data_IF_894167993564
#
_entry.id   IF_894167993564
#
_cell.length_a   1.000
_cell.length_b   1.000
_cell.length_c   1.000
_cell.angle_alpha   90.00
_cell.angle_beta   90.00
_cell.angle_gamma   90.00
#
_symmetry.space_group_name_H-M   'P 1'
#
loop_
_entity.id
_entity.type
_entity.pdbx_description
1 polymer ?
#
# COMPACT_ATOMS: atom_id res chain seq x y z
N UNK A 1 36.09 40.45 16.21
CA UNK A 1 36.66 40.24 14.92
C UNK A 1 35.84 39.41 14.50
N UNK A 2 34.70 39.37 13.66
CA UNK A 2 33.64 38.55 13.50
C UNK A 2 34.28 37.48 11.84
N UNK A 3 34.01 36.55 11.56
CA UNK A 3 34.02 35.97 10.44
C UNK A 3 33.21 34.71 10.32
N UNK A 4 31.95 34.75 10.51
CA UNK A 4 31.39 33.01 10.22
C UNK A 4 30.51 33.36 9.08
N UNK A 5 31.36 32.27 8.27
CA UNK A 5 30.59 31.83 7.15
C UNK A 5 29.42 31.16 7.02
N UNK A 6 28.51 31.74 6.98
CA UNK A 6 27.24 31.15 6.73
C UNK A 6 26.80 30.83 5.25
N UNK A 7 26.87 29.19 5.31
CA UNK A 7 26.27 28.81 4.25
C UNK A 7 24.77 28.68 3.63
N UNK A 8 24.57 29.57 2.48
CA UNK A 8 23.41 30.16 2.59
C UNK A 8 22.11 28.85 2.22
N UNK A 9 21.39 28.34 2.60
CA UNK A 9 20.47 27.61 1.92
C UNK A 9 20.04 27.84 0.76
N UNK A 10 20.20 27.04 0.04
CA UNK A 10 19.47 27.29 -1.54
C UNK A 10 18.00 26.76 -1.30
N UNK A 11 16.95 28.28 -0.81
CA UNK A 11 15.76 27.88 -0.91
C UNK A 11 15.56 27.06 -1.80
N UNK A 12 14.52 25.69 -1.90
CA UNK A 12 13.78 24.74 -2.15
C UNK A 12 12.51 26.17 -2.40
N UNK A 13 12.23 25.88 -3.74
CA UNK A 13 10.72 26.43 -4.60
C UNK A 13 9.67 25.55 -4.19
N UNK A 14 9.10 25.84 -3.26
CA UNK A 14 7.64 25.26 -3.32
C UNK A 14 7.32 24.97 -4.92
N UNK A 15 6.56 23.98 -5.03
CA UNK A 15 6.08 23.99 -6.82
C UNK A 15 4.95 24.74 -6.45
N UNK A 16 4.78 25.80 -7.07
CA UNK A 16 3.21 26.43 -7.20
C UNK A 16 2.28 25.15 -7.88
N UNK A 17 0.78 25.24 -7.43
CA UNK A 17 -0.05 24.60 -8.02
C UNK A 17 -0.31 24.83 -9.44
N UNK A 18 -0.31 23.77 -10.25
CA UNK A 18 -0.73 23.83 -11.25
C UNK A 18 -2.43 24.14 -11.11
N UNK A 19 -1.96 26.19 -11.94
CA UNK A 19 -3.85 26.37 -12.70
C UNK A 19 -4.50 25.66 -13.62
N UNK A 20 -5.18 24.49 -13.31
CA UNK A 20 -6.24 23.59 -14.20
C UNK A 20 -7.32 24.93 -14.49
N UNK A 21 -7.20 26.06 -15.09
CA UNK A 21 -8.51 26.76 -14.99
C UNK A 21 -8.33 26.45 -16.66
N UNK A 22 -10.06 25.58 -17.24
CA UNK A 22 -10.06 25.57 -18.70
C UNK A 22 -9.31 24.09 -19.11
N UNK A 23 -9.74 23.24 -18.66
CA UNK A 23 -9.79 22.25 -19.88
C UNK A 23 -11.46 22.20 -20.22
N UNK A 24 -11.31 22.61 -21.66
CA UNK A 24 -12.84 22.55 -22.06
C UNK A 24 -12.75 20.92 -22.66
N UNK A 25 -13.88 20.60 -22.53
CA UNK A 25 -14.58 18.97 -22.49
C UNK A 25 -15.46 19.18 -23.70
N UNK A 26 -15.38 19.03 -25.02
CA UNK A 26 -17.02 18.38 -25.56
C UNK A 26 -17.84 17.53 -24.22
N UNK A 27 -18.69 17.97 -24.31
CA UNK A 27 -20.15 17.85 -23.18
C UNK A 27 -20.71 16.16 -23.59
N UNK A 28 -20.34 15.35 -23.73
CA UNK A 28 -20.77 14.26 -22.96
C UNK A 28 -21.90 14.89 -21.24
N UNK A 29 -23.24 14.68 -21.83
CA UNK A 29 -23.46 14.66 -20.34
C UNK A 29 -23.26 13.47 -19.28
N UNK A 30 -23.54 14.63 -17.98
CA UNK A 30 -22.78 13.96 -16.55
C UNK A 30 -23.51 12.61 -16.68
N UNK A 31 -24.67 11.80 -16.53
CA UNK A 31 -25.13 10.82 -16.47
C UNK A 31 -24.17 9.80 -17.70
N UNK A 32 -24.19 10.29 -18.88
CA UNK A 32 -23.19 9.26 -19.77
C UNK A 32 -21.57 9.38 -19.34
N UNK A 33 -21.35 10.30 -19.12
CA UNK A 33 -19.57 10.11 -18.56
C UNK A 33 -19.62 9.79 -17.37
N UNK A 34 -20.61 9.20 -16.57
CA UNK A 34 -20.48 8.35 -14.59
C UNK A 34 -20.84 7.38 -15.76
N UNK A 35 -22.05 6.81 -16.49
CA UNK A 35 -22.16 5.49 -17.13
C UNK A 35 -20.77 4.76 -17.73
N UNK A 36 -19.48 5.65 -18.11
CA UNK A 36 -18.33 5.23 -18.96
C UNK A 36 -17.59 4.31 -18.09
N UNK A 37 -17.90 4.35 -16.68
CA UNK A 37 -16.45 3.81 -15.74
C UNK A 37 -16.98 2.20 -15.61
N UNK A 38 -16.28 1.30 -15.80
CA UNK A 38 -16.88 -0.57 -15.70
C UNK A 38 -15.80 -0.66 -14.70
N UNK A 39 -14.52 0.20 -14.52
CA UNK A 39 -13.55 -0.58 -13.39
C UNK A 39 -13.65 0.26 -12.16
N UNK A 40 -12.72 -0.41 -11.01
CA UNK A 40 -12.61 -0.19 -9.70
C UNK A 40 -11.60 1.22 -9.35
N UNK A 41 -10.62 1.39 -10.22
CA UNK A 41 -9.05 1.81 -10.21
C UNK A 41 -9.14 2.63 -11.58
N UNK A 42 -8.74 4.27 -10.84
CA UNK A 42 -8.13 4.78 -11.79
C UNK A 42 -6.70 5.69 -12.10
N UNK A 43 -6.49 5.37 -13.09
CA UNK A 43 -5.00 5.89 -13.22
C UNK A 43 -4.84 7.09 -12.29
N UNK A 44 -3.39 7.63 -11.19
CA UNK A 44 -3.14 8.82 -11.18
C UNK A 44 -2.91 10.00 -12.08
N UNK A 45 -2.05 9.46 -13.27
CA UNK A 45 -1.62 10.19 -14.31
C UNK A 45 -2.89 10.72 -15.43
N UNK A 46 -4.09 10.08 -14.98
CA UNK A 46 -5.10 10.22 -16.22
C UNK A 46 -5.96 11.80 -15.49
N UNK A 47 -5.11 12.92 -15.27
CA UNK A 47 -5.33 14.08 -14.90
C UNK A 47 -6.94 14.56 -15.90
N UNK A 48 -6.98 14.57 -17.17
CA UNK A 48 -8.14 15.02 -17.76
C UNK A 48 -9.78 14.24 -17.35
N UNK A 49 -9.74 13.25 -16.63
CA UNK A 49 -10.50 12.35 -16.09
C UNK A 49 -10.61 12.86 -15.33
N UNK A 50 -9.84 13.17 -14.44
CA UNK A 50 -10.05 13.92 -13.09
C UNK A 50 -10.47 15.22 -12.87
N UNK A 51 -10.47 15.93 -13.88
CA UNK A 51 -10.61 17.23 -13.50
C UNK A 51 -12.18 17.07 -14.25
N UNK A 52 -12.76 16.23 -15.14
CA UNK A 52 -14.02 15.98 -15.37
C UNK A 52 -14.82 15.49 -14.57
N UNK A 53 -14.08 14.51 -13.34
CA UNK A 53 -14.74 14.43 -12.06
C UNK A 53 -14.86 15.32 -11.07
N UNK A 54 -13.77 15.99 -10.97
CA UNK A 54 -14.16 17.71 -10.11
C UNK A 54 -14.98 18.34 -10.54
N UNK A 55 -15.19 18.72 -12.12
CA UNK A 55 -16.34 19.12 -12.40
C UNK A 55 -17.43 18.90 -12.10
N UNK A 56 -17.80 17.40 -12.41
CA UNK A 56 -19.33 17.35 -12.22
C UNK A 56 -19.79 16.73 -10.70
N UNK A 57 -18.69 16.64 -9.93
CA UNK A 57 -18.61 16.00 -8.43
C UNK A 57 -19.61 17.03 -7.63
N UNK A 58 -20.70 16.85 -6.82
CA UNK A 58 -21.49 17.12 -6.10
C UNK A 58 -21.23 17.47 -5.38
N UNK A 59 -20.70 16.84 -4.33
CA UNK A 59 -20.03 16.91 -3.10
C UNK A 59 -17.94 16.85 -3.34
N UNK A 60 -17.21 17.85 -2.71
CA UNK A 60 -16.26 16.87 -2.33
C UNK A 60 -15.57 16.63 -0.55
N UNK A 61 -15.09 15.88 -0.36
CA UNK A 61 -14.47 15.87 1.53
C UNK A 61 -13.38 15.21 1.41
N UNK A 62 -12.76 15.90 2.42
CA UNK A 62 -12.03 15.58 3.36
C UNK A 62 -12.27 14.75 4.62
N UNK A 63 -11.90 13.60 4.53
CA UNK A 63 -12.21 12.81 5.68
C UNK A 63 -10.56 12.51 6.16
N UNK A 64 -10.34 13.28 7.40
CA UNK A 64 -9.12 13.23 8.48
C UNK A 64 -8.96 12.07 9.85
N UNK A 65 -8.33 11.43 8.84
CA UNK A 65 -8.37 9.76 10.49
C UNK A 65 -6.72 10.60 11.81
N UNK A 66 -6.66 11.04 12.46
CA UNK A 66 -6.16 11.32 13.58
C UNK A 66 -5.99 10.47 14.94
N UNK A 67 -4.82 10.43 15.52
CA UNK A 67 -4.56 9.84 16.91
C UNK A 67 -3.91 10.77 17.85
N UNK A 68 -4.24 12.31 18.20
CA UNK A 68 -3.81 12.68 19.07
C UNK A 68 -4.71 12.41 19.82
N UNK A 69 -4.25 12.76 21.36
CA UNK A 69 -5.09 12.21 22.15
C UNK A 69 -5.92 13.11 22.77
N UNK A 70 -5.58 14.31 22.16
CA UNK A 70 -6.62 15.98 22.76
C UNK A 70 -7.28 15.73 21.24
N UNK A 71 -7.57 14.99 20.15
CA UNK A 71 -8.15 15.45 19.26
C UNK A 71 -8.77 14.31 18.52
N UNK A 72 -9.32 13.62 19.18
CA UNK A 72 -10.21 12.01 19.23
C UNK A 72 -11.76 12.30 18.80
N UNK A 73 -12.18 13.30 19.17
CA UNK A 73 -13.49 13.44 19.07
C UNK A 73 -14.21 14.37 18.21
N UNK A 74 -13.45 15.34 17.40
CA UNK A 74 -13.65 16.37 16.74
C UNK A 74 -13.13 15.83 15.73
N UNK A 75 -11.87 15.97 15.33
CA UNK A 75 -11.01 15.74 14.10
C UNK A 75 -11.69 14.99 13.09
N UNK A 76 -12.49 14.01 12.75
CA UNK A 76 -12.60 12.46 12.04
C UNK A 76 -13.97 13.37 11.58
N UNK A 77 -14.88 14.54 11.51
CA UNK A 77 -16.04 14.43 10.67
C UNK A 77 -15.64 14.73 9.12
N UNK A 78 -16.27 14.55 8.22
CA UNK A 78 -15.86 14.56 6.80
C UNK A 78 -16.32 16.15 6.40
N UNK A 79 -15.00 16.83 6.07
CA UNK A 79 -14.91 18.43 6.05
C UNK A 79 -15.12 18.65 4.66
N UNK A 80 -16.34 19.15 4.37
CA UNK A 80 -16.20 19.99 2.56
C UNK A 80 -14.82 20.99 2.45
N UNK A 81 -14.41 19.86 1.22
CA UNK A 81 -13.17 20.42 0.63
C UNK A 81 -13.42 20.95 -0.67
N UNK A 82 -13.26 22.63 -1.01
CA UNK A 82 -13.29 23.83 -1.68
C UNK A 82 -12.32 22.86 -3.38
N UNK A 83 -13.14 23.13 -4.77
CA UNK A 83 -12.49 22.11 -5.01
C UNK A 83 -11.43 22.46 -6.19
N UNK A 84 -11.29 24.50 -5.57
CA UNK A 84 -9.75 25.28 -5.78
C UNK A 84 -8.92 24.38 -5.42
N UNK A 85 -8.94 23.57 -4.07
CA UNK A 85 -8.01 23.29 -3.14
C UNK A 85 -7.44 21.61 -3.46
N UNK A 86 -8.20 20.92 -4.23
CA UNK A 86 -7.56 19.69 -4.31
C UNK A 86 -6.88 19.91 -5.42
N UNK A 87 -6.54 20.07 -6.21
CA UNK A 87 -5.39 19.94 -7.11
C UNK A 87 -3.65 20.45 -5.81
N UNK A 88 -3.71 20.65 -5.29
CA UNK A 88 -2.73 21.59 -3.78
C UNK A 88 -2.83 20.49 -3.38
N UNK A 89 -4.10 19.51 -2.86
CA UNK A 89 -4.19 18.60 -1.88
C UNK A 89 -3.57 17.14 -2.90
N UNK A 90 -4.09 16.90 -4.12
CA UNK A 90 -3.85 15.84 -5.17
C UNK A 90 -2.53 15.76 -5.38
N UNK A 91 -1.37 17.41 -5.89
CA UNK A 91 0.10 17.12 -6.56
C UNK A 91 1.03 16.50 -5.22
N UNK A 92 0.22 17.21 -3.77
CA UNK A 92 1.21 17.15 -2.48
C UNK A 92 1.26 15.46 -2.15
N UNK A 93 0.30 14.64 -2.43
CA UNK A 93 -0.11 13.06 -2.04
C UNK A 93 0.32 12.39 -3.54
N UNK A 94 0.27 13.19 -4.53
CA UNK A 94 0.82 12.54 -5.69
C UNK A 94 1.30 10.90 -5.92
N UNK A 95 2.26 10.85 -4.95
CA UNK A 95 3.34 9.68 -4.81
C UNK A 95 2.39 8.59 -4.81
N UNK A 96 1.80 8.79 -3.55
CA UNK A 96 1.43 7.29 -2.54
C UNK A 96 0.00 7.33 -2.86
N UNK A 97 -0.84 8.46 -3.46
CA UNK A 97 -2.02 8.40 -3.70
C UNK A 97 -2.75 7.13 -4.54
N UNK A 98 -3.67 6.20 -4.06
CA UNK A 98 -4.66 5.08 -5.03
C UNK A 98 -5.95 6.16 -5.08
N UNK A 99 -6.59 6.00 -6.48
CA UNK A 99 -8.03 6.72 -6.88
C UNK A 99 -8.70 5.17 -6.68
N UNK A 100 -9.59 5.16 -5.96
CA UNK A 100 -10.89 4.24 -6.01
C UNK A 100 -12.11 4.64 -6.60
N UNK A 101 -13.04 3.74 -7.50
CA UNK A 101 -14.21 4.11 -7.95
C UNK A 101 -15.08 3.35 -7.28
N UNK A 102 -16.36 3.64 -6.90
CA UNK A 102 -17.69 2.96 -6.50
C UNK A 102 -18.47 3.45 -7.63
N UNK A 103 -18.93 1.91 -8.34
CA UNK A 103 -19.73 1.72 -9.42
C UNK A 103 -20.66 1.37 -8.58
N UNK A 104 -22.83 1.37 -8.99
CA UNK A 104 -23.66 1.25 -8.70
C UNK A 104 -24.35 1.15 -9.49
N UNK A 105 -24.74 0.07 -9.74
CA UNK A 105 -25.86 0.31 -11.32
C UNK A 105 -25.55 0.73 -12.73
N UNK A 106 -24.37 0.40 -12.35
CA UNK A 106 -23.77 1.05 -13.98
C UNK A 106 -23.33 2.44 -13.90
N UNK A 107 -23.38 3.46 -12.33
CA UNK A 107 -23.20 4.43 -12.19
C UNK A 107 -22.08 4.64 -11.02
N UNK A 108 -21.45 5.61 -11.81
CA UNK A 108 -20.09 6.19 -10.26
C UNK A 108 -20.71 6.72 -9.88
N UNK A 109 -20.80 6.49 -8.22
CA UNK A 109 -21.36 7.10 -7.40
C UNK A 109 -20.19 7.69 -6.46
N UNK A 110 -19.18 7.15 -6.40
CA UNK A 110 -18.21 8.13 -5.83
C UNK A 110 -16.94 7.34 -6.33
N UNK A 111 -15.91 8.41 -6.17
CA UNK A 111 -14.22 8.59 -6.48
C UNK A 111 -13.55 8.91 -5.30
N UNK A 112 -12.79 8.06 -4.52
CA UNK A 112 -11.84 8.01 -3.11
C UNK A 112 -10.32 8.08 -3.95
N UNK A 113 -9.98 9.18 -3.47
CA UNK A 113 -8.38 9.76 -3.30
C UNK A 113 -7.90 9.44 -2.23
N UNK A 114 -7.20 7.94 -2.06
CA UNK A 114 -6.66 8.02 -0.70
C UNK A 114 -4.89 7.67 -0.82
N UNK A 115 -4.41 8.49 0.55
CA UNK A 115 -2.76 8.26 0.55
C UNK A 115 -2.23 7.59 1.37
N UNK A 116 -3.42 6.59 2.15
CA UNK A 116 -3.00 5.43 2.76
C UNK A 116 -4.09 4.26 3.15
N UNK A 117 -3.98 3.17 2.51
CA UNK A 117 -4.63 2.38 3.03
C UNK A 117 -4.94 1.38 3.98
N UNK A 118 -4.49 1.96 4.91
CA UNK A 118 -3.80 1.32 6.20
C UNK A 118 -4.22 1.92 7.71
N UNK A 119 -5.14 2.66 7.56
CA UNK A 119 -5.29 3.94 8.37
C UNK A 119 -4.31 5.04 9.43
N UNK A 120 -4.92 6.29 8.97
CA UNK A 120 -4.01 7.57 8.53
C UNK A 120 -4.10 8.12 7.28
N UNK A 121 -5.37 8.26 6.69
CA UNK A 121 -5.23 8.99 5.37
C UNK A 121 -6.16 10.00 5.72
N UNK A 122 -5.84 11.01 4.76
CA UNK A 122 -6.18 12.32 4.25
C UNK A 122 -7.04 12.22 3.10
N UNK A 123 -8.29 11.47 3.43
CA UNK A 123 -9.33 10.60 1.70
C UNK A 123 -10.12 11.64 1.76
N UNK A 124 -9.54 12.02 0.15
CA UNK A 124 -10.25 12.55 -0.78
C UNK A 124 -11.31 12.21 -0.99
N UNK A 125 -12.84 12.72 -0.87
CA UNK A 125 -14.24 11.72 -1.42
C UNK A 125 -14.92 13.07 -2.37
N UNK A 126 -14.47 12.29 -3.62
CA UNK A 126 -16.07 13.01 -4.79
C UNK A 126 -17.23 11.74 -4.60
N UNK A 127 -18.38 12.34 -4.67
CA UNK A 127 -19.81 11.94 -4.65
C UNK A 127 -20.32 12.85 -5.83
N UNK A 128 -21.64 11.47 -6.49
CA UNK A 128 -22.23 11.95 -7.62
C UNK A 128 -23.96 11.33 -7.55
N UNK A 129 -24.47 12.26 -7.99
CA UNK A 129 -26.23 11.70 -8.06
C UNK A 129 -26.26 12.20 -9.62
N UNK A 130 -27.26 11.35 -10.06
CA UNK A 130 -27.23 11.34 -11.13
C UNK A 130 -28.86 12.35 -10.73
N UNK A 131 -29.11 13.36 -12.24
CA UNK A 131 -30.45 14.53 -12.22
C UNK A 131 -31.42 13.60 -12.76
N UNK A 132 -32.47 13.28 -11.60
CA UNK A 132 -33.74 12.42 -11.72
C UNK A 132 -34.55 13.28 -13.04
N UNK A 133 -34.12 12.54 -14.58
CA UNK A 133 -35.52 13.06 -15.50
C UNK A 133 -36.73 12.74 -14.93
N UNK A 134 -37.64 13.53 -14.62
CA UNK A 134 -39.22 13.38 -15.07
C UNK A 134 -39.91 12.57 -16.19
N UNK A 135 -40.17 11.00 -15.89
CA UNK A 135 -40.79 10.19 -16.84
C UNK A 135 -40.51 10.40 -18.48
N UNK A 136 -39.88 8.88 -19.00
CA UNK A 136 -40.93 8.09 -19.56
C UNK A 136 -40.61 6.73 -20.01
N UNK A 137 -41.45 5.88 -19.60
CA UNK A 137 -41.83 4.49 -19.81
C UNK A 137 -41.62 4.50 -21.60
N UNK A 138 -40.26 3.08 -21.63
CA UNK A 138 -40.85 2.19 -22.59
C UNK A 138 -39.91 0.89 -22.53
N UNK A 139 -40.69 -0.05 -22.57
CA UNK A 139 -39.96 -1.53 -22.79
C UNK A 139 -39.47 -1.46 -24.05
N UNK A 140 -38.19 -2.23 -24.18
CA UNK A 140 -38.00 -3.70 -25.13
C UNK A 140 -37.55 -4.64 -25.07
N UNK A 141 -37.43 -5.90 -24.94
CA UNK A 141 -37.04 -7.42 -24.79
C UNK A 141 -35.70 -7.29 -25.14
N UNK A 142 -34.80 -8.22 -24.71
CA UNK A 142 -33.88 -9.39 -26.07
C UNK A 142 -32.38 -9.34 -25.53
N UNK A 143 -32.25 -10.46 -25.65
CA UNK A 143 -30.85 -10.97 -26.23
C UNK A 143 -29.14 -11.14 -25.44
N UNK A 144 -29.38 -12.36 -25.02
CA UNK A 144 -28.20 -12.91 -23.81
C UNK A 144 -27.16 -13.35 -25.70
N UNK A 145 -26.04 -13.10 -25.42
CA UNK A 145 -24.99 -13.66 -25.48
C UNK A 145 -23.71 -13.90 -24.91
N UNK A 146 -22.99 -13.89 -23.85
CA UNK A 146 -21.69 -13.59 -22.69
C UNK A 146 -20.84 -14.81 -23.67
N UNK A 147 -19.83 -13.87 -24.17
CA UNK A 147 -18.93 -14.52 -24.41
C UNK A 147 -17.99 -14.28 -23.29
N UNK A 148 -17.85 -15.84 -22.20
CA UNK A 148 -16.82 -15.46 -21.50
C UNK A 148 -15.38 -15.88 -21.68
N UNK A 149 -14.47 -15.38 -21.49
CA UNK A 149 -13.67 -15.58 -21.85
C UNK A 149 -12.79 -16.08 -20.45
N UNK A 150 -12.70 -17.32 -20.34
CA UNK A 150 -11.96 -17.95 -18.96
C UNK A 150 -10.63 -17.11 -18.72
N UNK A 151 -10.17 -17.04 -17.82
CA UNK A 151 -8.76 -16.25 -17.29
C UNK A 151 -8.47 -18.03 -16.66
N UNK A 152 -7.55 -18.58 -17.06
CA UNK A 152 -6.81 -20.32 -16.78
C UNK A 152 -5.80 -19.74 -15.71
N UNK A 153 -6.71 -20.74 -14.94
CA UNK A 153 -5.93 -20.38 -13.32
C UNK A 153 -4.78 -21.73 -13.36
N UNK A 154 -3.84 -20.83 -13.51
CA UNK A 154 -2.70 -21.57 -13.66
C UNK A 154 -1.31 -20.64 -12.81
N UNK A 155 -1.66 -20.77 -11.42
CA UNK A 155 0.07 -20.26 -10.47
C UNK A 155 0.78 -20.19 -11.51
N UNK A 156 2.01 -19.72 -10.86
CA UNK A 156 3.58 -19.63 -11.36
C UNK A 156 3.70 -20.85 -11.19
N UNK A 157 3.84 -21.58 -10.53
CA UNK A 157 4.67 -22.45 -10.08
C UNK A 157 3.28 -23.64 -9.29
N UNK A 158 3.76 -24.97 -10.47
CA UNK A 158 2.91 -26.38 -10.53
C UNK A 158 2.76 -26.62 -9.04
N UNK A 159 1.74 -27.37 -8.31
CA UNK A 159 1.49 -28.00 -7.12
C UNK A 159 3.04 -28.99 -6.22
N UNK A 160 3.37 -29.66 -7.50
CA UNK A 160 4.66 -30.58 -7.32
C UNK A 160 5.84 -29.20 -7.09
N UNK A 161 6.10 -28.27 -7.84
CA UNK A 161 7.01 -27.06 -7.36
C UNK A 161 7.07 -26.31 -6.47
N UNK A 162 5.80 -26.02 -6.26
CA UNK A 162 5.73 -25.42 -4.54
C UNK A 162 5.77 -26.24 -3.58
N UNK A 163 5.53 -27.80 -3.43
CA UNK A 163 6.08 -28.77 -2.46
C UNK A 163 7.86 -28.68 -2.41
N UNK A 164 8.20 -28.72 -3.77
CA UNK A 164 9.66 -28.74 -3.80
C UNK A 164 10.73 -27.44 -3.15
N UNK A 165 9.80 -26.00 -2.99
CA UNK A 165 10.30 -25.09 -2.65
C UNK A 165 9.88 -24.69 -1.13
N UNK A 166 8.22 -25.28 -0.47
CA UNK A 166 8.47 -25.57 0.61
C UNK A 166 9.30 -26.36 1.54
N UNK A 167 10.09 -27.82 0.87
CA UNK A 167 10.47 -28.62 1.74
C UNK A 167 12.24 -27.96 1.29
N UNK A 168 12.49 -26.98 0.81
CA UNK A 168 13.57 -26.40 0.49
C UNK A 168 13.84 -25.14 1.82
N UNK A 169 12.49 -24.76 1.88
CA UNK A 169 12.56 -23.60 2.50
C UNK A 169 12.59 -24.14 3.65
N UNK A 170 11.64 -25.40 4.59
CA UNK A 170 12.10 -25.98 5.46
C UNK A 170 13.40 -26.87 6.09
N UNK A 171 14.20 -27.13 4.98
CA UNK A 171 15.42 -27.44 5.45
C UNK A 171 16.53 -25.88 5.39
N UNK A 172 16.40 -24.84 4.82
CA UNK A 172 17.38 -23.84 5.55
C UNK A 172 16.70 -23.42 6.88
N UNK A 173 15.08 -23.47 7.38
CA UNK A 173 14.55 -22.82 8.28
C UNK A 173 15.36 -23.82 9.49
N UNK A 174 15.39 -24.87 9.34
CA UNK A 174 15.76 -26.24 10.71
C UNK A 174 17.52 -25.79 10.47
N UNK A 175 18.24 -25.38 9.27
CA UNK A 175 19.47 -24.83 10.09
C UNK A 175 19.86 -23.38 10.43
N UNK A 176 18.99 -23.09 10.44
CA UNK A 176 18.64 -21.28 10.98
C UNK A 176 18.74 -21.42 12.36
N UNK A 177 17.65 -22.35 12.48
CA UNK A 177 16.85 -22.48 13.87
C UNK A 177 17.65 -23.14 15.02
N UNK A 178 18.95 -23.15 14.64
CA UNK A 178 20.03 -24.53 15.40
C UNK A 178 20.36 -23.51 15.99
N UNK A 179 20.55 -23.70 17.46
CA UNK A 179 21.16 -23.00 18.76
C UNK A 179 22.45 -23.03 18.70
N UNK A 180 23.61 -23.91 18.50
CA UNK A 180 24.54 -24.05 17.65
C UNK A 180 25.14 -23.47 16.63
N UNK A 181 24.07 -22.85 15.73
CA UNK A 181 24.54 -22.03 14.69
C UNK A 181 25.57 -20.87 14.71
N UNK A 182 26.82 -20.35 14.24
CA UNK A 182 27.01 -18.68 14.12
C UNK A 182 25.91 -18.03 14.21
N UNK A 183 26.42 -16.88 14.62
CA UNK A 183 25.28 -15.20 13.96
C UNK A 183 25.16 -15.45 12.67
N UNK A 184 23.45 -15.18 12.02
CA UNK A 184 23.42 -14.69 11.15
C UNK A 184 24.66 -13.63 10.34
N UNK A 185 25.49 -14.08 9.65
CA UNK A 185 26.74 -13.05 9.29
C UNK A 185 26.46 -13.10 7.98
N UNK A 186 25.71 -13.22 7.27
CA UNK A 186 25.60 -13.51 5.84
C UNK A 186 23.89 -12.78 6.19
N UNK A 187 23.83 -11.83 4.99
CA UNK A 187 21.78 -11.34 4.60
C UNK A 187 22.10 -12.28 3.60
N UNK A 188 22.36 -12.45 2.79
CA UNK A 188 22.10 -14.07 1.18
C UNK A 188 21.68 -15.01 2.33
N UNK A 189 22.06 -15.68 2.88
CA UNK A 189 21.24 -16.32 3.72
C UNK A 189 19.88 -16.60 4.09
N UNK A 190 19.94 -15.26 4.36
CA UNK A 190 18.75 -14.84 4.86
C UNK A 190 17.53 -14.48 3.65
N UNK A 191 18.43 -13.64 2.70
CA UNK A 191 17.63 -13.51 1.41
C UNK A 191 17.29 -14.60 1.13
N UNK A 192 17.74 -16.05 0.89
CA UNK A 192 17.76 -17.30 0.29
C UNK A 192 16.40 -17.87 1.13
N UNK A 193 16.41 -18.06 2.19
CA UNK A 193 15.13 -18.48 3.40
C UNK A 193 13.92 -17.64 2.76
N UNK A 194 14.06 -16.41 2.64
CA UNK A 194 13.07 -15.59 2.67
C UNK A 194 12.42 -16.07 1.03
N UNK A 195 13.56 -16.03 -0.10
CA UNK A 195 13.08 -16.29 -1.12
C UNK A 195 12.37 -17.86 -1.03
N UNK A 196 13.05 -18.63 -0.68
CA UNK A 196 12.28 -20.03 -1.03
C UNK A 196 11.01 -20.51 -0.13
N UNK A 197 10.80 -19.72 1.17
CA UNK A 197 9.68 -19.41 1.80
C UNK A 197 8.40 -18.52 1.16
N UNK A 198 8.77 -17.98 0.35
CA UNK A 198 7.51 -16.80 0.04
C UNK A 198 7.53 -17.28 -1.92
N UNK A 199 8.41 -17.88 -2.67
CA UNK A 199 8.44 -17.48 -3.96
C UNK A 199 7.09 -18.11 -4.79
N UNK A 200 6.77 -19.10 -3.93
CA UNK A 200 4.99 -19.29 -4.47
C UNK A 200 4.13 -19.24 -3.78
N UNK A 201 4.33 -18.21 -3.04
CA UNK A 201 2.96 -17.82 -2.04
C UNK A 201 1.99 -16.82 -3.04
N UNK A 202 1.61 -17.16 -3.25
CA UNK A 202 0.43 -16.22 -4.51
C UNK A 202 -0.48 -15.12 -3.78
N UNK A 203 -0.20 -14.86 -2.57
CA UNK A 203 -0.96 -13.16 -1.84
C UNK A 203 0.44 -12.74 -1.31
N UNK A 204 0.14 -11.82 -0.80
CA UNK A 204 1.39 -11.14 0.21
C UNK A 204 1.04 -11.51 1.68
N UNK A 205 2.69 -11.97 1.91
CA UNK A 205 2.43 -12.80 3.23
C UNK A 205 3.86 -11.58 4.20
N UNK A 206 3.69 -11.59 5.13
CA UNK A 206 4.52 -10.73 6.18
C UNK A 206 4.38 -11.57 7.51
N UNK A 207 6.30 -11.88 7.56
CA UNK A 207 7.11 -12.57 8.14
C UNK A 207 7.98 -11.76 8.96
N UNK A 208 8.39 -12.57 10.18
CA UNK A 208 9.58 -11.96 10.93
C UNK A 208 10.01 -12.86 11.65
N UNK A 209 11.25 -12.68 11.89
CA UNK A 209 12.58 -13.57 12.61
C UNK A 209 13.00 -13.27 13.67
N UNK A 210 12.84 -13.89 14.64
CA UNK A 210 12.70 -13.26 15.83
C UNK A 210 14.52 -13.88 16.12
N UNK A 211 15.53 -12.90 16.47
CA UNK A 211 16.59 -13.34 17.06
C UNK A 211 17.57 -12.82 18.70
N UNK A 212 18.29 -13.71 18.96
CA UNK A 212 18.75 -13.74 20.44
C UNK A 212 19.63 -12.43 20.07
N UNK A 213 20.38 -11.74 21.41
CA UNK A 213 21.42 -10.77 21.31
C UNK A 213 22.79 -11.30 20.44
N UNK A 214 22.85 -12.66 20.41
CA UNK A 214 23.75 -12.88 19.01
C UNK A 214 23.68 -12.87 17.73
N UNK A 215 22.32 -12.66 17.69
CA UNK A 215 21.79 -12.65 16.03
C UNK A 215 21.75 -14.24 15.88
N UNK A 216 21.46 -15.03 16.75
CA UNK A 216 21.15 -16.66 16.39
C UNK A 216 19.69 -16.82 16.43
N UNK A 217 19.06 -17.33 15.17
CA UNK A 217 17.09 -17.47 15.16
C UNK A 217 16.97 -18.24 15.77
N UNK A 218 16.08 -17.73 16.56
CA UNK A 218 15.06 -18.15 17.83
C UNK A 218 13.55 -19.05 17.00
N UNK A 219 13.11 -18.37 16.12
CA UNK A 219 11.94 -19.04 15.39
C UNK A 219 11.84 -17.87 14.06
N UNK A 220 11.10 -18.18 13.60
CA UNK A 220 10.65 -17.42 11.95
C UNK A 220 9.20 -18.06 11.78
N UNK A 221 8.08 -16.34 11.86
CA UNK A 221 6.38 -16.72 12.25
C UNK A 221 6.19 -16.23 10.83
N UNK A 222 5.15 -16.27 10.18
CA UNK A 222 4.48 -15.46 8.97
C UNK A 222 3.58 -15.37 9.98
N UNK A 223 3.52 -13.33 10.21
CA UNK A 223 2.11 -12.90 10.75
C UNK A 223 1.12 -12.72 10.13
N UNK A 224 1.13 -12.12 9.09
CA UNK A 224 0.18 -11.73 8.18
C UNK A 224 -0.16 -11.90 7.27
N UNK A 225 -1.19 -12.00 6.83
CA UNK A 225 -1.84 -12.89 5.23
C UNK A 225 -2.36 -11.91 4.82
N UNK A 226 -2.10 -11.14 3.50
CA UNK A 226 -2.86 -10.19 2.95
C UNK A 226 -3.74 -11.09 1.59
N UNK A 227 -3.98 -9.31 1.29
CA UNK A 227 -4.29 -9.88 -0.55
C UNK A 227 -3.28 -10.12 -1.79
N UNK A 228 -3.25 -9.89 -2.64
CA UNK A 228 -2.36 -10.04 -4.17
C UNK A 228 -1.70 -8.17 -3.79
N UNK A 229 -2.65 -7.26 -3.11
CA UNK A 229 -1.83 -6.33 -3.26
C UNK A 229 -1.55 -5.78 -2.10
N UNK A 230 -1.57 -6.44 -0.56
CA UNK A 230 -0.66 -6.05 0.29
C UNK A 230 -1.45 -6.59 1.86
N UNK A 231 -0.60 -6.98 2.87
CA UNK A 231 -0.70 -7.65 3.75
C UNK A 231 -0.87 -6.16 5.36
N UNK A 232 -2.37 -6.27 5.65
CA UNK A 232 -2.71 -5.70 6.77
C UNK A 232 -1.76 -6.33 8.29
N UNK A 233 -0.08 -5.50 8.27
CA UNK A 233 0.59 -5.19 9.58
C UNK A 233 -0.15 -4.45 10.81
N UNK A 234 -0.13 -5.04 12.16
CA UNK A 234 -0.69 -4.47 13.40
C UNK A 234 0.74 -4.53 14.01
N UNK A 235 1.62 -3.24 14.53
CA UNK A 235 2.85 -3.26 15.37
C UNK A 235 2.44 -3.99 16.63
N UNK A 236 1.34 -3.96 17.36
CA UNK A 236 0.62 -4.52 18.47
C UNK A 236 1.13 -5.92 18.61
N UNK A 237 0.80 -6.87 17.61
CA UNK A 237 1.25 -8.22 17.62
C UNK A 237 2.51 -8.45 16.97
N UNK A 238 3.18 -8.12 16.49
CA UNK A 238 4.48 -7.96 16.07
C UNK A 238 5.61 -7.86 17.53
N UNK A 239 4.75 -6.48 18.25
CA UNK A 239 5.47 -6.38 19.93
C UNK A 239 5.50 -7.88 20.96
N UNK A 240 4.26 -7.99 20.79
CA UNK A 240 3.25 -9.11 21.51
C UNK A 240 4.09 -10.27 21.38
N UNK A 241 4.57 -10.61 20.12
CA UNK A 241 5.16 -12.00 19.42
C UNK A 241 6.60 -11.71 19.91
N UNK A 242 7.42 -10.56 19.72
CA UNK A 242 8.69 -10.45 19.99
C UNK A 242 9.06 -10.04 21.47
N UNK A 243 8.04 -9.86 22.02
CA UNK A 243 8.46 -10.43 23.63
C UNK A 243 8.33 -11.79 24.18
N UNK A 244 7.10 -12.09 23.44
CA UNK A 244 7.22 -14.27 23.86
C UNK A 244 8.20 -14.72 23.28
N UNK A 245 8.62 -14.86 22.77
CA UNK A 245 10.08 -15.12 21.62
C UNK A 245 11.34 -14.71 22.69
N UNK A 246 11.12 -13.69 23.49
CA UNK A 246 12.26 -12.97 24.19
C UNK A 246 13.73 -12.81 23.10
N UNK A 247 12.88 -11.83 21.96
CA UNK A 247 13.62 -11.52 20.68
C UNK A 247 14.68 -10.24 21.19
N UNK A 248 15.52 -9.91 21.15
CA UNK A 248 16.51 -8.81 21.03
C UNK A 248 16.55 -8.25 19.90
N UNK A 249 16.13 -8.91 18.94
CA UNK A 249 16.33 -8.12 17.59
C UNK A 249 15.71 -9.06 16.74
N UNK A 250 14.96 -8.50 14.90
CA UNK A 250 14.00 -8.69 14.49
C UNK A 250 14.51 -8.61 13.09
N UNK A 251 13.88 -9.59 11.73
CA UNK A 251 14.08 -9.04 10.46
C UNK A 251 12.69 -9.69 10.41
N UNK A 252 12.33 -8.49 9.62
CA UNK A 252 11.14 -8.68 8.42
C UNK A 252 11.49 -8.92 7.39
N UNK A 253 10.21 -9.65 6.74
CA UNK A 253 10.36 -9.72 5.05
C UNK A 253 9.02 -10.42 4.70
N UNK A 254 8.62 -9.78 3.33
CA UNK A 254 7.19 -10.01 2.63
C UNK A 254 7.71 -10.39 1.04
N UNK A 255 6.91 -10.88 0.46
CA UNK A 255 6.74 -10.97 -1.10
C UNK A 255 5.95 -10.22 -1.61
N UNK A 256 5.76 -9.58 -2.78
CA UNK A 256 5.29 -9.02 -3.99
C UNK A 256 4.75 -10.04 -4.89
N UNK A 257 3.93 -10.53 -4.92
CA UNK A 257 3.27 -11.59 -5.75
C UNK A 257 3.20 -11.07 -7.46
N UNK A 258 3.08 -9.82 -7.27
CA UNK A 258 3.29 -9.12 -8.49
C UNK A 258 4.66 -8.85 -9.10
N UNK A 259 5.64 -10.03 -8.59
CA UNK A 259 7.08 -10.02 -9.01
C UNK A 259 8.12 -8.79 -9.01
N UNK A 260 7.89 -7.81 -8.67
CA UNK A 260 8.81 -6.91 -8.62
C UNK A 260 8.82 -6.68 -7.11
N UNK A 261 10.37 -6.58 -6.79
CA UNK A 261 11.10 -6.03 -5.74
C UNK A 261 10.76 -5.04 -5.07
N UNK A 262 10.30 -4.33 -5.71
CA UNK A 262 11.23 -3.00 -5.15
C UNK A 262 9.80 -2.17 -4.02
N UNK A 263 10.59 -1.36 -3.06
CA UNK A 263 9.52 -1.62 -1.70
C UNK A 263 8.24 -0.73 -2.11
N UNK A 264 7.57 -0.55 -1.83
CA UNK A 264 6.34 0.37 -1.46
C UNK A 264 6.64 1.60 -0.59
N UNK A 265 5.99 2.59 -1.00
CA UNK A 265 6.12 3.58 0.32
C UNK A 265 5.27 2.88 1.32
N UNK A 266 4.58 2.66 1.45
CA UNK A 266 3.78 1.38 2.32
C UNK A 266 4.47 0.75 3.52
N UNK A 267 5.17 0.09 2.70
CA UNK A 267 6.35 -0.95 2.97
C UNK A 267 7.49 -0.02 3.78
N UNK A 268 8.17 1.02 3.58
CA UNK A 268 8.51 1.97 4.50
C UNK A 268 7.90 2.92 5.99
N UNK A 269 6.38 2.79 5.91
CA UNK A 269 6.21 3.62 6.48
C UNK A 269 5.80 2.62 7.82
N UNK A 270 5.21 0.84 7.37
CA UNK A 270 4.96 0.17 8.16
C UNK A 270 6.23 0.05 8.66
N UNK A 271 7.72 -0.47 8.23
CA UNK A 271 8.84 -0.37 8.88
C UNK A 271 9.17 -0.08 9.62
N UNK A 272 9.08 1.74 9.38
CA UNK A 272 9.34 2.82 10.44
C UNK A 272 8.72 2.61 11.92
N UNK A 273 7.24 2.57 11.11
CA UNK A 273 6.13 2.45 13.20
C UNK A 273 6.70 1.49 13.75
N UNK A 274 6.81 -0.04 13.09
CA UNK A 274 7.92 -1.19 13.52
C UNK A 274 9.10 -1.10 14.52
N UNK A 275 10.43 -0.26 13.42
CA UNK A 275 11.28 0.41 14.49
C UNK A 275 10.68 1.11 15.60
N UNK A 276 9.73 2.21 15.44
CA UNK A 276 9.47 2.76 16.48
C UNK A 276 9.04 2.28 17.87
N UNK A 277 8.15 1.28 17.31
CA UNK A 277 7.66 0.60 18.27
C UNK A 277 8.26 -0.51 19.21
N UNK A 278 8.92 -1.10 18.06
CA UNK A 278 10.24 -1.96 18.90
C UNK A 278 11.61 -1.41 19.36
N UNK A 279 11.49 -0.68 19.65
CA UNK A 279 12.83 0.32 20.29
C UNK A 279 12.30 0.61 21.44
N UNK A 280 11.04 0.58 21.63
CA UNK A 280 10.57 1.62 22.98
C UNK A 280 10.81 0.07 24.04
N UNK A 281 10.71 -1.45 23.50
CA UNK A 281 10.95 -2.37 24.25
C UNK A 281 12.88 -2.85 23.91
N UNK A 282 13.36 -1.92 23.75
CA UNK A 282 14.95 -2.63 23.04
C UNK A 282 15.19 -3.73 22.42
N UNK A 283 14.05 -3.72 21.36
CA UNK A 283 14.24 -4.92 20.81
C UNK A 283 14.88 -3.88 19.16
N UNK A 284 15.83 -4.40 18.21
CA UNK A 284 16.32 -3.94 17.48
C UNK A 284 15.74 -4.58 15.67
N UNK A 285 15.35 -3.43 15.16
CA UNK A 285 15.61 -4.00 13.44
C UNK A 285 16.41 -3.88 12.94
N UNK A 286 16.69 -5.36 12.44
CA UNK A 286 17.96 -5.11 11.70
C UNK A 286 17.85 -5.19 10.21
N UNK A 287 16.90 -6.07 9.64
CA UNK A 287 16.71 -5.25 7.97
C UNK A 287 15.38 -5.71 7.51
N UNK A 288 14.62 -5.12 6.71
CA UNK A 288 13.65 -6.01 6.28
C UNK A 288 13.40 -6.26 4.79
N UNK A 289 13.12 -7.63 4.19
CA UNK A 289 13.41 -7.91 2.99
C UNK A 289 12.25 -7.76 2.14
N UNK A 290 12.17 -7.48 1.19
CA UNK A 290 10.87 -7.43 0.14
C UNK A 290 11.44 -8.32 -1.10
N UNK A 291 10.88 -9.33 -1.16
CA UNK A 291 11.29 -11.02 -1.74
C UNK A 291 10.19 -10.96 -2.98
N UNK A 292 10.66 -11.09 -4.08
CA UNK A 292 9.92 -11.34 -5.44
C UNK A 292 10.24 -12.49 -6.63
N UNK A 293 9.81 -12.74 -7.53
CA UNK A 293 10.70 -13.52 -8.37
C UNK A 293 11.85 -12.89 -8.95
N UNK A 294 11.61 -11.05 -9.23
CA UNK A 294 12.91 -10.78 -10.21
C UNK A 294 14.18 -10.45 -8.83
N UNK A 295 13.87 -10.65 -7.69
CA UNK A 295 14.97 -10.47 -6.87
C UNK A 295 14.10 -10.57 -5.68
N UNK A 296 15.60 -9.70 -4.76
CA UNK A 296 14.99 -9.14 -3.42
C UNK A 296 16.11 -7.75 -2.61
N UNK A 297 15.49 -7.38 -2.04
CA UNK A 297 15.60 -5.64 -1.58
C UNK A 297 15.59 -5.81 -0.50
N UNK A 298 16.62 -5.68 0.33
CA UNK A 298 16.98 -5.10 1.61
C UNK A 298 16.84 -4.08 1.69
N UNK A 299 15.96 -3.22 3.14
CA UNK A 299 15.83 -1.70 3.52
C UNK A 299 17.93 -1.49 4.20
N UNK A 300 18.04 -2.25 5.09
CA UNK A 300 19.65 -2.31 5.21
C UNK A 300 20.45 -1.43 4.53
N UNK A 301 20.75 -2.26 3.54
CA UNK A 301 21.62 -2.03 2.04
C UNK A 301 21.35 -0.71 1.31
N UNK A 302 20.34 -0.87 1.83
CA UNK A 302 19.39 1.09 0.83
C UNK A 302 19.40 1.67 1.78
N UNK A 303 20.39 1.58 3.35
CA UNK A 303 20.31 2.82 4.34
C UNK A 303 19.02 3.02 4.45
N UNK A 304 17.77 2.73 4.93
CA UNK A 304 16.39 3.39 5.43
C UNK A 304 16.33 2.52 6.61
N UNK A 305 17.18 1.63 7.54
CA UNK A 305 17.26 1.14 8.71
C UNK A 305 18.53 1.75 9.28
#
# INVERSE_FOLDING_TARGET
>A
MTDSNVIRSTITKQPEPTKFSNLESKAASKDEFLKSFTGHKLRKNAKKKIAQLLAYADTVTLKTQSMGMDDCYRSNEPVSMPKEEFWAWYEREYSDMVIMLTVQGDVLTSVKFSDCIYHFSNDVIMTFSLEEREDETENIEGGQSSVSVAYSDSGLFTAHEQAILDEAAAILESKLCISEQPALSSPEVVKNFCRYSLAAREHEVFGVIFLDNQHRVRSSEELFTGTVNAASVYPREVVKKALAENASAVIFYHNHPSGVAEPSQADRRITRRLIDALALIDVKVLDHFVVSFEGTVSFAERGWI
#
